data_IF_304609601768
#
_entry.id   IF_304609601768
#
_cell.length_a   1.000
_cell.length_b   1.000
_cell.length_c   1.000
_cell.angle_alpha   90.00
_cell.angle_beta   90.00
_cell.angle_gamma   90.00
#
_symmetry.space_group_name_H-M   'P 1'
#
loop_
_entity.id
_entity.type
_entity.pdbx_description
1 polymer ?
#
# COMPACT_ATOMS: atom_id res chain seq x y z
N UNK A 1 32.30 -24.73 -57.38
CA UNK A 1 33.14 -23.46 -56.91
C UNK A 1 32.09 -23.05 -55.92
N UNK A 2 31.95 -23.19 -54.41
CA UNK A 2 31.37 -23.44 -53.81
C UNK A 2 31.56 -22.59 -52.39
N UNK A 3 30.85 -21.59 -52.70
CA UNK A 3 31.21 -20.18 -51.49
C UNK A 3 30.24 -20.69 -50.27
N UNK A 4 30.58 -21.41 -49.24
CA UNK A 4 29.61 -21.05 -47.87
C UNK A 4 30.07 -20.26 -47.47
N UNK A 5 28.11 -19.45 -46.96
CA UNK A 5 28.37 -18.25 -46.73
C UNK A 5 28.23 -18.89 -44.93
N UNK A 6 29.14 -18.63 -44.28
CA UNK A 6 28.60 -18.95 -42.62
C UNK A 6 28.17 -17.87 -41.98
N UNK A 7 26.82 -17.60 -41.69
CA UNK A 7 25.55 -16.90 -41.17
C UNK A 7 26.07 -16.77 -39.57
N UNK A 8 26.83 -15.96 -39.42
CA UNK A 8 26.94 -15.60 -37.72
C UNK A 8 25.39 -15.26 -37.14
N UNK A 9 25.06 -16.16 -36.30
CA UNK A 9 23.58 -15.28 -35.72
C UNK A 9 24.38 -14.57 -34.11
N UNK A 10 24.09 -13.32 -34.22
CA UNK A 10 24.32 -12.74 -33.14
C UNK A 10 23.28 -12.24 -31.92
N UNK A 11 23.19 -13.56 -30.94
CA UNK A 11 22.28 -13.35 -29.89
C UNK A 11 22.41 -11.76 -29.23
N UNK A 12 21.62 -11.21 -29.39
CA UNK A 12 21.27 -10.06 -28.71
C UNK A 12 20.33 -9.99 -27.25
N UNK A 13 21.28 -10.92 -25.97
CA UNK A 13 21.03 -10.97 -25.17
C UNK A 13 20.72 -9.34 -24.28
N UNK A 14 18.96 -9.41 -24.16
CA UNK A 14 18.18 -8.02 -23.55
C UNK A 14 18.30 -8.27 -22.32
N UNK A 15 19.65 -7.37 -21.49
CA UNK A 15 19.04 -7.48 -19.86
C UNK A 15 18.10 -6.55 -19.97
N UNK A 16 16.78 -7.10 -19.56
CA UNK A 16 15.60 -6.41 -18.75
C UNK A 16 16.05 -5.92 -17.75
N UNK A 17 16.05 -4.31 -17.36
CA UNK A 17 15.75 -3.76 -15.94
C UNK A 17 14.18 -4.10 -16.03
N UNK A 18 14.29 -4.79 -14.62
CA UNK A 18 12.79 -5.30 -13.77
C UNK A 18 12.60 -3.82 -13.04
N UNK A 19 12.16 -2.57 -13.78
CA UNK A 19 11.17 -1.73 -13.74
C UNK A 19 9.89 -2.18 -12.38
N UNK A 20 10.27 -1.97 -10.99
CA UNK A 20 8.92 -2.69 -10.34
C UNK A 20 8.40 -1.41 -10.35
N UNK A 21 6.91 -1.68 -11.03
CA UNK A 21 5.89 -1.13 -11.83
C UNK A 21 4.95 -0.66 -10.25
N UNK A 22 5.30 0.33 -10.15
CA UNK A 22 3.85 0.77 -8.55
C UNK A 22 2.93 -0.33 -8.99
N UNK A 23 2.37 -0.56 -8.03
CA UNK A 23 1.11 -1.30 -8.31
C UNK A 23 -0.22 -0.99 -9.28
N UNK A 24 -0.66 -1.19 -10.30
CA UNK A 24 -0.96 -0.41 -11.55
C UNK A 24 -2.44 -0.84 -10.82
N UNK A 25 -3.46 -2.04 -10.16
CA UNK A 25 -4.49 -2.37 -9.34
C UNK A 25 -4.88 -0.83 -8.73
N UNK A 26 -4.37 -0.15 -8.46
CA UNK A 26 -4.82 1.02 -6.80
C UNK A 26 -4.00 2.03 -7.07
N UNK A 27 -3.90 2.41 -8.22
CA UNK A 27 -3.40 3.79 -8.04
C UNK A 27 -3.36 4.74 -7.26
N UNK A 28 -4.20 5.06 -6.05
CA UNK A 28 -4.58 5.44 -5.08
C UNK A 28 -3.73 4.99 -3.73
N UNK A 29 -3.65 4.18 -3.60
CA UNK A 29 -2.97 3.27 -2.69
C UNK A 29 -1.33 3.45 -2.70
N UNK A 30 -0.67 3.79 -1.62
CA UNK A 30 0.45 3.46 -0.89
C UNK A 30 0.79 2.97 0.01
N UNK A 31 1.42 1.38 -0.40
CA UNK A 31 1.37 0.21 0.60
C UNK A 31 2.60 0.20 0.98
N UNK A 32 2.98 -0.14 2.26
CA UNK A 32 4.08 -0.14 2.42
C UNK A 32 4.97 -2.01 2.34
N UNK A 33 5.95 -2.33 2.22
CA UNK A 33 6.47 -3.65 1.23
C UNK A 33 6.01 -4.60 2.87
N UNK A 34 5.94 -4.32 3.89
CA UNK A 34 5.34 -5.03 4.54
C UNK A 34 4.18 -5.37 4.85
N UNK A 35 3.52 -4.00 4.24
CA UNK A 35 1.69 -3.98 4.38
C UNK A 35 2.01 -5.11 3.63
N UNK A 36 2.35 -4.72 2.17
CA UNK A 36 1.92 -5.50 1.11
C UNK A 36 1.67 -7.23 0.82
N UNK A 37 2.80 -7.38 1.85
CA UNK A 37 2.79 -8.53 2.75
C UNK A 37 1.91 -10.10 2.83
N UNK A 38 0.58 -8.96 3.91
CA UNK A 38 -0.04 -9.97 4.59
C UNK A 38 -1.53 -8.56 4.27
N UNK A 39 -1.82 -7.73 3.62
CA UNK A 39 -2.81 -7.14 3.28
C UNK A 39 -2.81 -7.72 1.78
N UNK A 40 -5.00 -7.87 1.72
CA UNK A 40 -5.58 -7.85 0.57
C UNK A 40 -6.81 -6.52 0.79
N UNK A 41 -6.42 -5.62 -0.29
CA UNK A 41 -7.16 -5.07 -0.87
C UNK A 41 -8.67 -5.41 -1.33
N UNK A 42 -9.73 -5.71 -0.93
CA UNK A 42 -10.66 -5.82 -1.43
C UNK A 42 -11.73 -4.44 -2.00
N UNK A 43 -11.29 -3.46 -2.15
CA UNK A 43 -11.61 -2.91 -2.75
C UNK A 43 -11.57 -1.00 -2.13
N UNK A 44 -11.23 -0.15 -3.30
CA UNK A 44 -11.26 1.31 -3.07
C UNK A 44 -12.41 2.03 -4.00
N UNK A 45 -12.92 2.75 -2.86
CA UNK A 45 -14.10 3.49 -2.78
C UNK A 45 -13.81 5.07 -3.19
N UNK A 46 -14.54 5.72 -4.18
CA UNK A 46 -14.60 7.35 -3.89
C UNK A 46 -16.05 7.81 -4.10
N UNK A 47 -16.74 8.75 -3.83
CA UNK A 47 -17.62 9.44 -4.00
C UNK A 47 -17.65 11.03 -3.34
N UNK A 48 -18.79 11.72 -3.44
CA UNK A 48 -19.04 13.05 -2.81
C UNK A 48 -19.91 12.85 -1.88
N UNK A 49 -19.26 13.83 -0.27
CA UNK A 49 -20.49 13.84 0.39
C UNK A 49 -20.99 15.17 0.24
N UNK A 50 -21.84 15.92 0.84
CA UNK A 50 -22.46 17.06 1.71
C UNK A 50 -21.18 18.29 1.20
N UNK A 51 -21.40 19.01 0.36
CA UNK A 51 -21.12 20.55 0.10
C UNK A 51 -19.45 20.23 -0.63
N UNK A 52 -19.88 19.42 -1.90
CA UNK A 52 -18.84 18.74 -2.81
C UNK A 52 -18.03 18.11 -2.46
N UNK A 53 -17.44 17.88 -1.04
CA UNK A 53 -16.70 17.12 -0.66
C UNK A 53 -16.00 15.62 -1.16
N UNK A 54 -14.78 15.62 -1.68
CA UNK A 54 -14.61 14.30 -1.92
C UNK A 54 -14.48 13.20 -0.97
N UNK A 55 -15.31 12.04 -1.14
CA UNK A 55 -14.79 10.90 -0.25
C UNK A 55 -13.85 9.92 -0.64
N UNK A 56 -13.32 8.98 0.10
CA UNK A 56 -12.43 8.67 -0.36
C UNK A 56 -12.35 7.27 0.22
N UNK A 57 -11.95 6.27 0.12
CA UNK A 57 -12.55 4.73 1.67
C UNK A 57 -11.31 3.53 0.51
N UNK A 58 -10.80 3.01 2.02
CA UNK A 58 -10.50 1.49 1.59
C UNK A 58 -11.10 0.31 2.19
N UNK A 59 -11.59 -0.53 1.40
CA UNK A 59 -11.93 -1.63 1.90
C UNK A 59 -10.68 -3.30 2.00
N UNK A 60 -10.26 -3.48 3.72
CA UNK A 60 -8.95 -4.57 2.96
C UNK A 60 -9.13 -5.28 4.04
N UNK A 61 -7.96 -6.59 4.22
CA UNK A 61 -8.29 -7.43 4.94
C UNK A 61 -6.89 -8.12 5.30
N UNK A 62 -6.48 -8.54 6.49
CA UNK A 62 -5.00 -9.02 6.73
C UNK A 62 -5.59 -10.35 6.52
N UNK A 63 -4.27 -11.16 6.11
CA UNK A 63 -4.58 -12.60 5.76
C UNK A 63 -3.38 -13.01 5.92
N UNK A 64 -3.04 -12.71 7.22
CA UNK A 64 -2.02 -12.98 8.22
C UNK A 64 -2.79 -13.85 9.01
N UNK A 65 -2.13 -14.73 10.03
CA UNK A 65 -2.87 -15.29 10.87
C UNK A 65 -2.65 -14.64 12.54
N UNK A 66 -1.84 -13.63 11.84
CA UNK A 66 -1.00 -12.77 13.53
C UNK A 66 -1.69 -11.14 13.41
N UNK A 67 -2.29 -10.92 14.98
CA UNK A 67 -2.53 -9.84 14.40
C UNK A 67 -1.49 -8.60 13.86
N UNK A 68 -1.46 -7.63 13.02
CA UNK A 68 -1.04 -6.36 12.94
C UNK A 68 -1.38 -5.60 13.21
N UNK A 69 -0.61 -4.42 12.92
CA UNK A 69 -1.07 -2.95 13.78
C UNK A 69 -0.43 -2.09 11.99
N UNK A 70 -1.09 -1.97 11.51
CA UNK A 70 -1.41 -0.64 10.27
C UNK A 70 -1.11 1.08 10.95
N UNK A 71 -0.88 1.80 10.43
CA UNK A 71 -0.87 3.33 10.50
C UNK A 71 -1.19 3.49 9.10
N UNK A 72 -2.43 4.44 8.98
CA UNK A 72 -2.50 4.78 7.69
C UNK A 72 -3.00 6.10 8.04
N UNK A 73 -2.97 7.31 6.63
CA UNK A 73 -3.06 8.32 6.68
C UNK A 73 -4.26 8.47 4.92
N UNK A 74 -4.79 9.75 5.48
CA UNK A 74 -5.19 9.93 3.73
C UNK A 74 -4.88 11.34 3.91
N UNK A 75 -4.11 11.07 2.50
CA UNK A 75 -3.36 12.72 2.05
C UNK A 75 -4.40 13.04 0.51
N UNK A 76 -5.30 14.58 0.72
CA UNK A 76 -5.62 14.81 0.19
C UNK A 76 -4.34 16.12 -1.02
N UNK A 77 -5.28 15.51 -2.29
CA UNK A 77 -4.85 16.35 -3.18
C UNK A 77 -5.23 17.53 -3.88
N UNK A 78 -4.87 19.00 -4.07
CA UNK A 78 -5.50 19.92 -4.99
C UNK A 78 -5.48 19.65 -6.48
N UNK A 79 -5.85 20.22 -7.47
CA UNK A 79 -6.05 20.12 -9.00
C UNK A 79 -4.45 20.06 -9.71
N UNK A 80 -3.90 20.59 -8.44
CA UNK A 80 -2.20 21.20 -8.62
C UNK A 80 -1.28 19.65 -8.54
N UNK A 81 -2.52 18.79 -7.34
CA UNK A 81 -1.36 18.17 -7.25
C UNK A 81 -0.53 18.33 -5.52
N UNK A 82 -0.77 19.61 -5.00
CA UNK A 82 -0.30 19.91 -4.10
C UNK A 82 -0.74 19.17 -2.64
N UNK A 83 -0.66 18.99 -1.85
CA UNK A 83 -1.46 18.22 -0.53
C UNK A 83 -2.04 19.44 0.12
N UNK A 84 -3.15 19.32 0.70
CA UNK A 84 -4.42 19.99 1.24
C UNK A 84 -4.03 19.85 2.74
N UNK A 85 -3.31 20.17 3.10
CA UNK A 85 -3.23 20.20 4.65
C UNK A 85 -4.57 20.06 5.79
N UNK A 86 -4.46 19.62 6.66
CA UNK A 86 -5.72 19.43 7.72
C UNK A 86 -5.26 18.42 8.44
N UNK A 87 -6.66 17.93 9.61
CA UNK A 87 -7.12 17.32 10.62
C UNK A 87 -7.05 15.75 9.71
N UNK A 88 -8.18 15.63 8.65
CA UNK A 88 -8.19 14.80 7.97
C UNK A 88 -6.94 14.08 7.51
N UNK A 89 -5.58 14.77 7.58
CA UNK A 89 -4.72 14.03 6.73
C UNK A 89 -3.84 13.87 7.65
N UNK A 90 -4.09 13.44 9.20
CA UNK A 90 -3.18 12.49 10.73
C UNK A 90 -3.04 10.97 10.02
N UNK A 91 -1.79 10.96 10.77
CA UNK A 91 -1.81 9.06 10.85
C UNK A 91 -2.80 8.90 11.98
N UNK A 92 -3.03 8.07 11.91
CA UNK A 92 -3.61 7.16 12.32
C UNK A 92 -3.71 5.77 12.53
N UNK A 93 -3.89 4.81 13.58
CA UNK A 93 -3.33 3.20 13.79
C UNK A 93 -4.58 2.75 13.63
N UNK A 94 -4.53 1.41 13.01
CA UNK A 94 -5.62 0.48 13.21
C UNK A 94 -4.82 -1.35 13.53
N UNK A 95 -5.85 -1.64 14.22
CA UNK A 95 -5.29 -2.90 14.66
C UNK A 95 -5.70 -3.58 13.73
N UNK A 96 -5.24 -5.23 12.93
CA UNK A 96 -5.63 -5.60 12.01
C UNK A 96 -6.10 -7.26 12.99
N UNK A 97 -6.87 -7.76 12.99
CA UNK A 97 -7.50 -9.03 13.65
C UNK A 97 -7.57 -9.96 12.21
N UNK A 98 -6.53 -10.87 12.51
CA UNK A 98 -6.37 -12.48 11.32
C UNK A 98 -7.84 -12.20 10.67
N UNK A 99 -7.83 -12.13 9.65
CA UNK A 99 -8.88 -12.93 8.21
C UNK A 99 -10.40 -11.92 8.74
N UNK A 100 -10.35 -10.38 9.40
CA UNK A 100 -11.07 -9.72 9.39
C UNK A 100 -11.48 -8.60 7.99
N UNK A 101 -12.17 -8.24 7.06
CA UNK A 101 -12.15 -7.02 7.15
C UNK A 101 -12.27 -5.96 7.52
N UNK A 102 -12.03 -4.61 6.93
CA UNK A 102 -12.04 -3.06 8.24
C UNK A 102 -12.32 -2.20 6.43
N UNK A 103 -13.21 -1.30 6.63
CA UNK A 103 -13.53 -0.32 5.91
C UNK A 103 -12.89 0.75 6.60
N UNK A 104 -11.79 1.58 5.81
CA UNK A 104 -11.68 2.98 5.84
C UNK A 104 -12.18 3.76 5.04
N UNK A 105 -12.93 4.86 5.54
CA UNK A 105 -13.35 6.08 4.74
C UNK A 105 -12.99 7.31 5.83
N UNK A 106 -12.38 8.64 4.74
CA UNK A 106 -12.47 9.52 4.95
C UNK A 106 -13.58 10.83 4.71
N UNK A 107 -13.30 11.82 4.67
CA UNK A 107 -14.28 12.94 3.63
C UNK A 107 -13.05 14.48 3.65
N UNK A 108 -12.78 15.01 2.55
CA UNK A 108 -11.76 15.61 2.52
C UNK A 108 -11.98 17.11 3.20
N UNK A 109 -10.84 17.42 3.69
CA UNK A 109 -11.13 18.92 4.63
C UNK A 109 -11.66 20.45 3.47
N UNK A 110 -11.76 20.36 2.56
CA UNK A 110 -11.93 21.28 1.35
C UNK A 110 -12.91 21.13 -0.17
N UNK A 111 -13.19 21.54 -0.32
CA UNK A 111 -13.71 21.05 -1.55
C UNK A 111 -12.86 21.47 -2.65
N UNK A 112 -11.49 22.30 -2.25
CA UNK A 112 -10.38 22.16 -3.00
C UNK A 112 -10.13 20.92 -3.57
N UNK A 113 -10.22 19.77 -2.96
CA UNK A 113 -9.45 18.07 -2.97
C UNK A 113 -10.12 17.78 -3.96
N UNK A 114 -9.39 17.83 -5.43
CA UNK A 114 -9.85 16.62 -6.31
C UNK A 114 -9.17 15.83 -6.72
N UNK A 115 -8.18 15.26 -5.84
CA UNK A 115 -7.29 13.60 -5.71
C UNK A 115 -7.28 13.59 -4.52
N UNK A 116 -6.82 12.13 -3.66
CA UNK A 116 -6.66 11.60 -3.03
C UNK A 116 -5.26 10.60 -3.02
N UNK A 117 -4.78 9.88 -2.07
CA UNK A 117 -3.86 8.51 -1.59
C UNK A 117 -4.43 8.41 -0.29
N UNK A 118 -4.13 7.33 -0.36
CA UNK A 118 -4.08 6.23 0.84
C UNK A 118 -2.95 5.31 1.72
N UNK A 119 -2.29 6.09 2.11
CA UNK A 119 -0.97 5.39 2.84
C UNK A 119 -1.37 4.50 3.65
N UNK A 120 -0.78 3.23 3.83
CA UNK A 120 -1.11 2.17 4.79
C UNK A 120 0.54 1.42 4.93
N UNK A 121 0.81 1.40 6.41
CA UNK A 121 2.02 1.22 6.61
C UNK A 121 2.32 0.16 7.77
N UNK A 122 3.03 -0.67 7.54
CA UNK A 122 3.14 -1.53 9.02
C UNK A 122 3.77 -0.85 9.76
N UNK A 123 3.37 -1.46 11.45
CA UNK A 123 4.37 -0.62 12.88
C UNK A 123 4.52 -1.71 13.59
N UNK A 124 3.82 -2.49 13.46
CA UNK A 124 3.63 -4.01 13.64
C UNK A 124 5.18 -4.19 14.89
N UNK A 125 5.64 -4.69 15.90
CA UNK A 125 6.89 -4.77 16.31
C UNK A 125 7.01 -6.27 16.26
N UNK A 126 7.85 -6.33 15.34
CA UNK A 126 8.14 -8.21 15.40
C UNK A 126 8.53 -8.98 16.38
N UNK A 127 7.80 -9.93 16.50
CA UNK A 127 7.47 -10.84 17.54
C UNK A 127 9.21 -11.36 17.65
N UNK A 128 9.77 -11.27 19.06
CA UNK A 128 10.54 -11.21 19.77
C UNK A 128 11.14 -12.73 20.13
N UNK A 129 11.96 -12.93 18.96
CA UNK A 129 11.74 -14.56 19.00
C UNK A 129 12.98 -14.88 20.48
N UNK A 130 13.60 -14.11 20.88
CA UNK A 130 13.99 -14.37 21.82
C UNK A 130 13.86 -14.52 23.57
N UNK A 131 12.63 -15.21 23.72
CA UNK A 131 11.91 -15.72 24.90
C UNK A 131 12.65 -16.81 25.58
N UNK A 132 14.00 -16.90 25.70
CA UNK A 132 14.92 -17.61 26.01
C UNK A 132 13.50 -18.36 27.40
N UNK A 133 13.37 -19.36 27.86
CA UNK A 133 12.69 -19.32 28.64
C UNK A 133 14.05 -20.03 30.26
N UNK A 134 14.05 -18.44 30.88
CA UNK A 134 15.39 -18.89 32.25
C UNK A 134 15.02 -19.99 32.79
N UNK A 135 15.47 -21.11 32.30
CA UNK A 135 15.42 -22.62 33.07
C UNK A 135 15.89 -21.91 34.85
N UNK A 136 14.70 -21.73 35.97
CA UNK A 136 15.12 -21.98 37.29
C UNK A 136 15.96 -24.00 37.29
N UNK A 137 16.92 -23.36 37.82
CA UNK A 137 17.44 -24.90 38.16
C UNK A 137 17.72 -24.37 39.50
N UNK A 138 17.17 -25.47 40.34
CA UNK A 138 17.38 -25.73 41.95
C UNK A 138 18.09 -25.41 42.79
#
# INVERSE_FOLDING_TARGET
>A
MNIRALLVASVLVVSGCQTTTPDTEHPHLVIGPRASSYLQIEGVQEGTASGDLLRAGVRLRSISNLRQTLRFRFEWLDASGFEIRGLAGRWERLELRPQISHSLDRIAPSPKATDYRIHLFDISTPANVNSHPSGSNP
#
